data_IF_634819338544
#
_entry.id   IF_634819338544
#
_cell.length_a   1.000
_cell.length_b   1.000
_cell.length_c   1.000
_cell.angle_alpha   90.00
_cell.angle_beta   90.00
_cell.angle_gamma   90.00
#
_symmetry.space_group_name_H-M   'P 1'
#
loop_
_entity.id
_entity.type
_entity.pdbx_description
1 polymer ?
#
# COMPACT_ATOMS: atom_id res chain seq x y z
N UNK A 1 25.63 18.04 17.47
CA UNK A 1 24.88 17.25 16.64
C UNK A 1 23.47 17.43 17.63
N UNK A 2 22.35 17.99 17.02
CA UNK A 2 21.13 18.36 17.90
C UNK A 2 20.89 16.88 17.55
N UNK A 3 20.44 16.01 18.34
CA UNK A 3 19.77 14.38 17.98
C UNK A 3 18.10 15.10 18.67
N UNK A 4 17.30 15.17 17.43
CA UNK A 4 16.02 15.66 17.64
C UNK A 4 15.49 13.98 18.42
N UNK A 5 15.46 14.27 19.16
CA UNK A 5 14.56 13.16 20.03
C UNK A 5 13.06 12.58 19.23
N UNK A 6 13.30 11.30 18.69
CA UNK A 6 11.77 11.12 18.71
C UNK A 6 10.33 11.15 19.25
N UNK A 7 10.08 12.57 19.46
CA UNK A 7 8.63 12.40 20.86
C UNK A 7 7.86 11.42 20.03
N UNK A 8 7.40 10.50 20.45
CA UNK A 8 5.80 9.72 20.36
C UNK A 8 4.97 10.33 20.67
N UNK A 9 3.37 10.55 20.16
CA UNK A 9 3.17 11.34 20.85
C UNK A 9 2.52 10.83 21.98
N UNK A 10 2.35 11.27 22.91
CA UNK A 10 1.94 10.57 24.21
C UNK A 10 0.15 10.36 24.05
N UNK A 11 -0.15 9.56 25.13
CA UNK A 11 -1.79 9.21 25.11
C UNK A 11 -2.63 10.47 25.40
N UNK A 12 -2.04 11.91 25.74
CA UNK A 12 -3.24 12.84 25.50
C UNK A 12 -3.37 13.52 24.33
N UNK A 13 -2.26 13.09 23.66
CA UNK A 13 -2.31 13.92 22.47
C UNK A 13 -3.92 13.53 21.36
N UNK A 14 -5.01 14.49 21.33
CA UNK A 14 -5.82 14.09 20.80
C UNK A 14 -5.21 14.51 18.92
N UNK A 15 -5.09 13.76 18.20
CA UNK A 15 -4.77 13.42 17.35
C UNK A 15 -6.00 14.24 16.15
N UNK A 16 -7.18 14.19 16.57
CA UNK A 16 -8.44 15.12 16.02
C UNK A 16 -8.04 16.35 15.91
N UNK A 17 -7.58 16.86 17.50
CA UNK A 17 -7.23 18.39 17.63
C UNK A 17 -6.46 19.02 17.42
N UNK A 18 -5.56 18.49 16.02
CA UNK A 18 -4.76 19.43 15.65
C UNK A 18 -4.93 20.04 14.83
N UNK A 19 -5.64 20.67 15.06
CA UNK A 19 -6.63 22.17 14.17
C UNK A 19 -5.76 23.77 14.10
N UNK A 20 -4.35 23.11 13.60
CA UNK A 20 -3.45 24.19 12.78
C UNK A 20 -3.94 24.49 11.38
N UNK A 21 -4.73 25.33 11.45
CA UNK A 21 -5.50 25.61 9.72
C UNK A 21 -4.31 25.26 9.03
N UNK A 22 -3.10 26.11 9.01
CA UNK A 22 -2.14 25.63 8.09
C UNK A 22 -1.38 24.75 7.86
N UNK A 23 -1.21 23.69 8.51
CA UNK A 23 -0.95 22.38 9.07
C UNK A 23 -1.55 20.93 8.60
N UNK A 24 -2.94 21.15 8.54
CA UNK A 24 -4.00 19.89 8.17
C UNK A 24 -3.89 19.46 7.06
N UNK A 25 -3.34 18.50 7.14
CA UNK A 25 -3.75 17.59 5.88
C UNK A 25 -4.96 17.11 5.57
N UNK A 26 -5.83 17.15 4.69
CA UNK A 26 -6.68 16.78 4.50
C UNK A 26 -7.22 16.17 2.90
N UNK A 27 -7.24 14.96 3.73
CA UNK A 27 -7.27 13.67 2.96
C UNK A 27 -9.17 13.95 2.35
N UNK A 28 -8.83 14.35 1.12
CA UNK A 28 -9.87 14.36 0.32
C UNK A 28 -10.41 13.66 -0.34
N UNK A 29 -11.87 12.71 0.07
CA UNK A 29 -11.97 11.57 -0.98
C UNK A 29 -12.64 11.89 -1.97
N UNK A 30 -12.57 11.33 -3.22
CA UNK A 30 -13.07 12.20 -4.20
C UNK A 30 -14.27 11.66 -4.86
N UNK A 31 -15.05 10.24 -3.67
CA UNK A 31 -15.99 9.38 -4.31
C UNK A 31 -15.86 8.49 -5.36
N UNK A 32 -14.72 8.63 -5.89
CA UNK A 32 -14.71 7.85 -7.04
C UNK A 32 -13.62 6.59 -6.28
N UNK A 33 -14.01 5.44 -6.08
CA UNK A 33 -13.46 4.30 -5.18
C UNK A 33 -11.80 4.09 -6.33
N UNK A 34 -12.09 4.00 -7.30
CA UNK A 34 -10.73 3.84 -8.56
C UNK A 34 -10.05 4.62 -8.17
N UNK A 35 -10.09 6.48 -7.73
CA UNK A 35 -9.39 6.91 -8.63
C UNK A 35 -8.76 7.20 -6.88
N UNK A 36 -9.61 7.05 -5.90
CA UNK A 36 -8.95 7.82 -4.61
C UNK A 36 -7.78 6.27 -3.83
N UNK A 37 -8.32 4.68 -4.49
CA UNK A 37 -7.30 3.70 -4.46
C UNK A 37 -6.21 3.51 -5.09
N UNK A 38 -6.07 3.92 -6.22
CA UNK A 38 -5.16 4.09 -7.54
C UNK A 38 -4.56 5.32 -6.99
N UNK A 39 -4.29 6.58 -6.49
CA UNK A 39 -3.85 7.51 -5.72
C UNK A 39 -3.48 7.13 -4.52
N UNK A 40 -3.28 6.30 -3.61
CA UNK A 40 -2.85 5.69 -2.41
C UNK A 40 -1.93 4.70 -2.56
N UNK A 41 -2.39 3.97 -3.72
CA UNK A 41 -1.50 3.14 -4.16
C UNK A 41 -0.27 3.87 -5.40
N UNK A 42 -0.34 4.26 -5.42
CA UNK A 42 1.02 5.68 -5.82
C UNK A 42 1.79 6.14 -5.19
N UNK A 43 1.03 6.71 -3.81
CA UNK A 43 1.63 7.71 -3.34
C UNK A 43 2.52 6.26 -2.24
N UNK A 44 1.87 5.30 -2.07
CA UNK A 44 2.79 4.29 -0.57
C UNK A 44 3.99 3.60 -2.03
N UNK A 45 3.65 3.69 -2.93
CA UNK A 45 4.53 3.05 -4.43
C UNK A 45 5.68 4.10 -4.03
N UNK A 46 5.71 5.02 -4.41
CA UNK A 46 6.21 6.45 -4.53
C UNK A 46 7.57 6.66 -3.08
N UNK A 47 6.65 6.74 -1.80
CA UNK A 47 7.72 6.46 -0.50
C UNK A 47 8.59 5.13 -0.42
N UNK A 48 7.35 3.91 -1.07
CA UNK A 48 8.54 2.80 -0.72
C UNK A 48 10.17 3.00 -1.68
N UNK A 49 10.08 3.32 -2.84
CA UNK A 49 11.01 3.60 -3.60
C UNK A 49 11.73 4.70 -3.30
N UNK A 50 11.43 5.64 -2.61
CA UNK A 50 12.19 6.45 -1.84
C UNK A 50 13.03 5.70 -0.68
N UNK A 51 12.30 5.23 0.11
CA UNK A 51 13.27 4.05 1.25
C UNK A 51 14.17 3.28 0.57
N UNK A 52 14.01 2.67 -0.62
CA UNK A 52 15.03 1.72 -1.20
C UNK A 52 16.09 2.34 -1.29
N UNK A 53 15.98 4.11 -2.73
CA UNK A 53 16.97 4.59 -2.61
C UNK A 53 17.84 5.30 -1.54
N UNK A 54 17.26 5.48 -0.51
CA UNK A 54 18.10 6.14 0.57
C UNK A 54 18.87 4.84 1.71
N UNK A 55 18.36 3.45 1.41
CA UNK A 55 19.04 2.35 2.03
C UNK A 55 20.24 2.10 0.91
N UNK A 56 19.85 2.08 -0.15
CA UNK A 56 20.74 1.99 -1.41
C UNK A 56 22.24 2.75 -1.50
N UNK A 57 21.96 4.31 -0.78
CA UNK A 57 22.38 5.76 -1.17
C UNK A 57 23.31 5.11 0.43
N UNK A 58 22.93 4.67 1.65
CA UNK A 58 23.71 4.77 2.94
C UNK A 58 24.74 3.81 2.78
N UNK A 59 25.62 3.03 1.69
CA UNK A 59 26.31 1.89 1.73
C UNK A 59 26.17 0.93 2.40
N UNK A 60 26.97 0.92 3.62
CA UNK A 60 27.25 -0.37 4.59
C UNK A 60 26.31 0.26 6.00
N UNK A 61 25.51 0.74 6.08
CA UNK A 61 24.85 1.36 7.30
C UNK A 61 24.04 0.15 7.45
N UNK A 62 24.32 -0.99 8.72
CA UNK A 62 23.44 -1.96 8.55
C UNK A 62 21.99 -1.43 9.29
N UNK A 63 22.33 -0.70 10.42
CA UNK A 63 21.13 -0.39 10.58
C UNK A 63 19.75 0.52 10.02
N UNK A 64 20.51 1.02 8.82
CA UNK A 64 19.13 1.53 7.71
C UNK A 64 19.13 0.49 7.13
N UNK A 65 19.90 -0.82 6.50
CA UNK A 65 19.88 -1.65 5.93
C UNK A 65 18.50 -2.26 6.29
N UNK A 66 18.71 -3.03 7.41
CA UNK A 66 17.68 -3.46 8.34
C UNK A 66 16.26 -3.17 8.18
N UNK A 67 15.78 -1.61 9.31
CA UNK A 67 15.16 -1.28 9.13
C UNK A 67 14.26 -0.74 8.53
N UNK A 68 15.18 0.06 7.51
CA UNK A 68 14.39 0.58 6.41
C UNK A 68 13.90 -0.01 5.25
N UNK A 69 14.98 -1.32 5.27
CA UNK A 69 14.72 -2.28 4.27
C UNK A 69 12.98 -2.80 4.43
N UNK A 70 13.10 -3.35 5.29
CA UNK A 70 11.53 -3.80 5.86
C UNK A 70 9.95 -2.73 5.66
N UNK A 71 10.77 -1.62 5.95
CA UNK A 71 9.72 -0.81 5.96
C UNK A 71 9.24 -0.41 4.31
N UNK A 72 10.52 -0.65 3.68
CA UNK A 72 10.50 -0.38 1.56
C UNK A 72 9.47 -1.31 1.57
N UNK A 73 9.73 -2.66 2.05
CA UNK A 73 8.84 -3.57 1.79
C UNK A 73 7.48 -3.71 2.03
N UNK A 74 7.03 -3.23 3.58
CA UNK A 74 5.59 -3.00 3.84
C UNK A 74 5.04 -1.92 3.05
N UNK A 75 5.48 -0.97 2.41
CA UNK A 75 5.17 0.19 1.91
C UNK A 75 5.08 -0.15 -0.04
N UNK A 76 5.74 -1.05 -0.53
CA UNK A 76 5.74 -1.91 -1.57
C UNK A 76 4.39 -2.49 -1.56
N UNK A 77 4.09 -3.60 -0.76
CA UNK A 77 3.17 -4.62 -0.77
C UNK A 77 2.01 -3.85 -0.37
N UNK A 78 1.76 -2.95 0.88
CA UNK A 78 0.70 -2.38 0.36
C UNK A 78 0.20 -0.91 -0.66
N UNK A 79 1.42 -0.85 -1.78
CA UNK A 79 1.01 -0.43 -2.93
C UNK A 79 -0.14 -1.05 -3.58
N UNK A 80 0.38 -2.43 -3.55
CA UNK A 80 -0.09 -3.94 -4.74
C UNK A 80 -1.45 -3.97 -4.06
N UNK A 81 -1.51 -4.31 -2.88
CA UNK A 81 -2.86 -4.38 -2.69
C UNK A 81 -3.89 -2.95 -2.46
N UNK A 82 -3.23 -2.09 -2.56
CA UNK A 82 -4.38 -0.92 -3.09
C UNK A 82 -4.75 -0.44 -4.53
N UNK A 83 -3.29 -1.04 -4.86
CA UNK A 83 -3.85 -0.93 -7.22
C UNK A 83 -4.43 -2.16 -6.84
N UNK A 84 -4.83 -3.21 -6.61
CA UNK A 84 -5.70 -4.53 -6.84
C UNK A 84 -7.25 -4.02 -6.71
N UNK A 85 -6.74 -3.27 -5.16
CA UNK A 85 -8.50 -2.55 -5.11
C UNK A 85 -9.15 -1.60 -5.99
N UNK A 86 -7.82 -0.89 -6.43
CA UNK A 86 -8.39 0.09 -7.30
C UNK A 86 -9.07 -0.78 -8.51
N UNK A 87 -8.46 -1.71 -9.10
CA UNK A 87 -8.56 -2.36 -10.61
C UNK A 87 -10.15 -2.76 -9.87
N UNK A 88 -10.21 -3.54 -8.75
CA UNK A 88 -11.47 -4.14 -8.15
C UNK A 88 -12.63 -3.07 -8.49
N UNK A 89 -12.00 -1.84 -8.06
CA UNK A 89 -13.27 -0.29 -8.04
C UNK A 89 -13.88 0.10 -9.39
N UNK A 90 -12.72 -0.77 -10.34
CA UNK A 90 -12.97 -0.42 -12.14
C UNK A 90 -13.80 -1.30 -12.98
N UNK A 91 -13.78 -2.92 -12.25
CA UNK A 91 -14.44 -3.67 -13.15
C UNK A 91 -15.73 -3.85 -12.17
N UNK A 92 -15.90 -3.70 -11.07
CA UNK A 92 -17.35 -4.04 -10.27
C UNK A 92 -18.04 -3.20 -10.29
N UNK A 93 -19.19 -2.80 -11.08
CA UNK A 93 -20.25 -2.19 -11.32
C UNK A 93 -20.93 -1.72 -9.92
N UNK A 94 -20.96 -2.59 -8.76
CA UNK A 94 -21.98 -2.39 -7.58
C UNK A 94 -21.03 -2.10 -6.56
N UNK A 95 -21.33 -1.12 -5.54
CA UNK A 95 -20.42 -0.47 -4.25
C UNK A 95 -20.59 -1.66 -3.72
N UNK A 96 -21.70 -2.64 -3.43
CA UNK A 96 -21.83 -3.93 -2.45
C UNK A 96 -20.95 -4.80 -2.80
N UNK A 97 -20.84 -4.94 -4.34
CA UNK A 97 -19.83 -6.07 -4.54
C UNK A 97 -18.29 -6.29 -4.29
N UNK A 98 -17.86 -4.60 -4.05
CA UNK A 98 -16.63 -4.00 -3.70
C UNK A 98 -16.75 -4.26 -2.23
N UNK A 99 -17.21 -3.77 -1.51
CA UNK A 99 -17.42 -3.93 0.17
C UNK A 99 -17.29 -5.58 0.12
N UNK A 100 -18.00 -6.12 -0.15
CA UNK A 100 -17.88 -7.62 -0.07
C UNK A 100 -16.83 -8.55 -0.37
N UNK A 101 -16.28 -8.28 -1.59
CA UNK A 101 -14.70 -8.83 -1.73
C UNK A 101 -13.77 -7.90 -0.67
N UNK A 102 -13.84 -7.08 -0.46
CA UNK A 102 -12.52 -6.05 0.23
C UNK A 102 -12.95 -6.65 2.12
N UNK A 103 -14.20 -6.94 2.32
CA UNK A 103 -13.95 -7.36 3.73
C UNK A 103 -14.24 -9.46 3.93
N UNK A 104 -14.00 -9.87 2.51
CA UNK A 104 -13.80 -11.00 2.77
C UNK A 104 -12.32 -11.57 2.51
N UNK A 105 -11.49 -10.15 1.36
CA UNK A 105 -10.25 -10.68 1.29
C UNK A 105 -9.45 -9.69 2.51
N UNK A 106 -10.01 -8.66 3.32
CA UNK A 106 -9.20 -8.08 4.35
C UNK A 106 -7.95 -7.23 3.82
N UNK A 107 -6.60 -7.64 3.89
CA UNK A 107 -5.40 -7.86 3.58
C UNK A 107 -4.69 -8.46 2.74
N UNK A 108 -5.16 -9.65 2.64
CA UNK A 108 -4.36 -10.95 1.78
C UNK A 108 -4.70 -10.47 0.07
N UNK A 109 -3.33 -10.25 -0.47
CA UNK A 109 -3.13 -9.51 -1.31
C UNK A 109 -3.14 -10.48 -2.88
N UNK A 110 -2.85 -11.84 -2.20
CA UNK A 110 -2.93 -13.37 -3.20
C UNK A 110 -4.70 -13.38 -3.67
N UNK A 111 -5.64 -13.13 -2.63
CA UNK A 111 -7.06 -13.45 -2.45
C UNK A 111 -7.77 -12.31 -3.65
N UNK A 112 -6.99 -11.17 -2.97
CA UNK A 112 -7.42 -9.76 -3.84
C UNK A 112 -6.84 -10.10 -5.45
N UNK A 113 -6.03 -10.66 -5.71
CA UNK A 113 -5.42 -11.06 -6.98
C UNK A 113 -6.10 -11.95 -8.13
N UNK A 114 -6.57 -13.04 -7.49
CA UNK A 114 -7.43 -13.90 -7.49
C UNK A 114 -8.97 -13.50 -8.10
N UNK A 115 -9.66 -13.04 -6.86
CA UNK A 115 -10.99 -12.10 -7.25
C UNK A 115 -11.33 -11.50 -8.68
N UNK A 116 -9.91 -10.44 -8.51
CA UNK A 116 -9.39 -9.46 -9.71
C UNK A 116 -9.78 -10.59 -10.76
N UNK A 117 -9.17 -11.39 -10.95
CA UNK A 117 -8.86 -12.37 -12.64
C UNK A 117 -9.84 -13.21 -12.60
N UNK A 118 -11.03 -13.66 -11.42
CA UNK A 118 -12.11 -14.17 -11.67
C UNK A 118 -13.10 -12.94 -12.37
N UNK A 119 -13.18 -11.87 -11.85
CA UNK A 119 -14.08 -10.24 -12.15
C UNK A 119 -13.65 -9.81 -13.43
N UNK A 120 -12.41 -9.94 -14.05
CA UNK A 120 -11.84 -9.14 -15.07
C UNK A 120 -12.10 -9.52 -15.90
N UNK A 121 -13.54 -9.08 -16.82
CA UNK A 121 -13.73 -9.13 -18.59
C UNK A 121 -12.52 -8.57 -19.15
N UNK A 122 -11.71 -7.65 -19.14
CA UNK A 122 -10.60 -7.17 -20.12
C UNK A 122 -9.91 -7.11 -18.82
N UNK A 123 -8.52 -7.48 -18.87
CA UNK A 123 -7.19 -8.10 -18.98
C UNK A 123 -6.66 -6.18 -18.65
N UNK A 124 -6.57 -5.23 -17.53
CA UNK A 124 -5.82 -4.02 -18.01
C UNK A 124 -4.71 -4.97 -17.56
N UNK A 125 -3.91 -5.98 -16.76
CA UNK A 125 -2.43 -6.12 -16.51
C UNK A 125 -2.33 -6.83 -17.75
N UNK A 126 -0.80 -6.64 -18.62
CA UNK A 126 0.22 -7.97 -19.77
C UNK A 126 0.12 -9.08 -18.69
N UNK A 127 -0.03 -9.76 -19.52
CA UNK A 127 1.02 -11.30 -18.90
C UNK A 127 1.95 -11.44 -18.49
N UNK A 128 2.61 -10.48 -18.73
CA UNK A 128 3.94 -10.38 -18.03
C UNK A 128 3.51 -9.73 -16.99
N UNK A 129 3.11 -8.79 -16.95
CA UNK A 129 2.40 -8.23 -15.59
C UNK A 129 1.79 -9.04 -14.59
N UNK A 130 0.97 -9.89 -15.20
CA UNK A 130 -0.24 -11.13 -14.23
C UNK A 130 1.29 -11.81 -13.79
N UNK A 131 1.99 -12.45 -13.81
CA UNK A 131 3.23 -13.52 -14.11
C UNK A 131 4.31 -13.02 -13.02
N UNK A 132 4.68 -11.40 -13.33
CA UNK A 132 5.22 -11.22 -12.46
C UNK A 132 4.65 -10.57 -11.25
N UNK A 133 3.31 -10.74 -10.82
CA UNK A 133 2.43 -10.64 -9.02
C UNK A 133 2.52 -11.85 -9.33
N UNK A 134 2.14 -12.84 -9.71
CA UNK A 134 2.33 -14.05 -9.48
C UNK A 134 3.23 -14.93 -8.13
N UNK A 135 4.61 -14.45 -9.56
CA UNK A 135 5.68 -14.91 -8.69
C UNK A 135 6.05 -13.98 -7.30
N UNK A 136 5.73 -12.93 -7.25
CA UNK A 136 5.90 -11.80 -6.31
C UNK A 136 5.14 -12.21 -4.91
N UNK A 137 3.91 -12.87 -5.45
CA UNK A 137 2.75 -13.29 -3.93
C UNK A 137 3.54 -14.32 -3.61
N UNK A 138 3.21 -15.41 -4.62
CA UNK A 138 4.03 -16.23 -4.20
C UNK A 138 5.31 -16.11 -2.86
N UNK A 139 6.43 -15.38 -3.78
CA UNK A 139 7.21 -15.33 -2.42
C UNK A 139 6.88 -14.86 -1.11
N UNK A 140 5.93 -13.58 -1.10
CA UNK A 140 5.35 -13.25 -0.46
C UNK A 140 4.75 -13.99 0.90
N UNK A 141 4.06 -15.20 0.49
CA UNK A 141 3.47 -16.21 0.93
C UNK A 141 4.29 -17.11 1.82
N UNK A 142 5.62 -17.26 1.21
CA UNK A 142 6.80 -17.88 1.62
C UNK A 142 7.59 -17.27 2.91
N UNK A 143 7.46 -15.95 2.66
CA UNK A 143 7.74 -15.12 4.01
C UNK A 143 6.40 -14.91 5.34
N UNK A 144 5.61 -15.14 5.01
CA UNK A 144 4.38 -15.18 6.14
C UNK A 144 4.27 -16.40 6.46
N UNK A 145 4.41 -17.51 6.01
CA UNK A 145 4.71 -18.88 6.66
C UNK A 145 5.33 -19.24 7.62
N UNK A 146 6.61 -18.61 7.97
CA UNK A 146 7.79 -18.67 8.90
C UNK A 146 7.45 -17.74 10.50
#
# INVERSE_FOLDING_TARGET
MNHSAWIWPSSDMDFWKIDNKETSVKIKWSHNCFEDYKTLAYQFYECGYKTFEKVIGSGHDNVKSDMWFLTGIFLVRHSIELGLKALLCRVLPRKRDIEDIFEMCCHDVSMLFHKYNDVALENYLTSEEKNWLIKYLDSLEEVDKK
#
